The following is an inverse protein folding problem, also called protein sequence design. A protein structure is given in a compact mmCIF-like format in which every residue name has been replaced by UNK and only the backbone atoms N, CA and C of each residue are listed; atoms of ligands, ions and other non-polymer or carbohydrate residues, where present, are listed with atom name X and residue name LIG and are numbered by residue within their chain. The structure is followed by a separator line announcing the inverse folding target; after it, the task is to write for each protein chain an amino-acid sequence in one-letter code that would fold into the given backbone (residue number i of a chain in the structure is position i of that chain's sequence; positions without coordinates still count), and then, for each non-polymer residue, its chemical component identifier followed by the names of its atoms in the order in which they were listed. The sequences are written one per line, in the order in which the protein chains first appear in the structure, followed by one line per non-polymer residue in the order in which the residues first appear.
data_IF_744881056904
#
_entry.id   IF_744881056904
#
_cell.length_a   1.000
_cell.length_b   1.000
_cell.length_c   1.000
_cell.angle_alpha   90.00
_cell.angle_beta   90.00
_cell.angle_gamma   90.00
#
_symmetry.space_group_name_H-M   'P 1'
#
loop_
_entity.id
_entity.type
_entity.pdbx_description
1 polymer ?
#
# COMPACT_ATOMS: atom_id res chain seq x y z
N UNK A 1 -6.50 20.85 -1.04
CA UNK A 1 -7.31 22.43 -1.19
C UNK A 1 -6.31 22.76 -2.59
N UNK A 2 -6.10 22.77 -3.12
CA UNK A 2 -5.90 23.29 -4.66
C UNK A 2 -7.10 22.56 -5.34
N UNK A 3 -7.46 21.17 -5.73
CA UNK A 3 -8.62 20.56 -6.46
C UNK A 3 -10.05 21.29 -5.42
N UNK A 4 -10.06 21.41 -4.62
CA UNK A 4 -11.05 21.89 -3.87
C UNK A 4 -11.28 23.57 -4.33
N UNK A 5 -10.14 24.05 -4.27
CA UNK A 5 -10.08 25.42 -4.58
C UNK A 5 -10.74 25.83 -6.26
N UNK A 6 -9.85 24.98 -6.96
CA UNK A 6 -10.58 24.96 -8.31
C UNK A 6 -11.77 24.03 -8.59
N UNK A 7 -12.44 23.35 -7.58
CA UNK A 7 -13.61 22.83 -8.20
C UNK A 7 -14.91 23.92 -7.35
N UNK A 8 -14.52 24.82 -6.98
CA UNK A 8 -15.14 26.48 -6.78
C UNK A 8 -15.55 27.03 -7.13
N UNK A 9 -13.61 27.44 -7.74
CA UNK A 9 -13.77 28.53 -9.23
C UNK A 9 -14.28 28.54 -10.31
N UNK A 10 -14.01 26.91 -10.89
CA UNK A 10 -14.10 26.66 -12.34
C UNK A 10 -15.67 25.95 -12.35
N UNK A 11 -15.67 25.17 -11.35
CA UNK A 11 -16.51 24.21 -11.36
C UNK A 11 -16.42 22.79 -12.17
N UNK A 12 -16.92 21.66 -11.78
CA UNK A 12 -17.08 20.23 -12.19
C UNK A 12 -16.61 20.16 -13.49
N UNK A 13 -17.24 20.89 -14.35
CA UNK A 13 -16.83 20.66 -15.98
C UNK A 13 -15.67 20.94 -16.57
N UNK A 14 -15.01 22.41 -15.79
CA UNK A 14 -14.09 22.52 -16.14
C UNK A 14 -12.69 21.67 -15.63
N UNK A 15 -12.82 21.15 -14.47
CA UNK A 15 -12.19 20.19 -14.10
C UNK A 15 -12.03 18.84 -14.57
N UNK A 16 -12.92 18.26 -14.91
CA UNK A 16 -12.96 17.28 -16.32
C UNK A 16 -12.60 17.21 -17.78
N UNK A 17 -12.92 18.50 -17.88
CA UNK A 17 -12.11 19.37 -19.41
C UNK A 17 -10.28 19.10 -19.15
N UNK A 18 -10.41 19.68 -18.19
CA UNK A 18 -8.39 19.68 -17.41
C UNK A 18 -7.66 18.56 -17.48
N UNK A 19 -8.76 17.87 -17.05
CA UNK A 19 -8.48 15.98 -16.34
C UNK A 19 -8.07 15.40 -18.28
N UNK A 20 -9.25 15.40 -18.85
CA UNK A 20 -9.22 15.06 -19.90
C UNK A 20 -8.49 15.47 -21.52
N UNK A 21 -8.18 16.64 -20.82
CA UNK A 21 -7.02 17.35 -21.91
C UNK A 21 -5.52 17.11 -21.44
N UNK A 22 -5.38 16.85 -20.26
CA UNK A 22 -3.71 16.19 -19.80
C UNK A 22 -4.22 14.62 -19.90
N UNK A 23 -5.32 13.72 -20.12
CA UNK A 23 -5.25 12.52 -20.33
C UNK A 23 -4.60 12.34 -21.86
N UNK A 24 -5.08 12.90 -22.50
CA UNK A 24 -5.06 13.28 -24.25
C UNK A 24 -3.22 13.52 -24.48
N UNK A 25 -2.98 14.51 -24.09
CA UNK A 25 -1.52 15.01 -24.05
C UNK A 25 -0.52 14.13 -23.75
N UNK A 26 -1.04 13.32 -22.21
CA UNK A 26 0.09 12.32 -21.83
C UNK A 26 0.00 11.11 -23.27
N UNK A 27 -1.28 10.95 -23.54
CA UNK A 27 -1.39 9.99 -24.47
C UNK A 27 -0.70 9.99 -26.06
N UNK A 28 -0.65 11.11 -26.27
CA UNK A 28 -0.13 11.39 -27.53
C UNK A 28 1.31 11.68 -27.33
N UNK A 29 1.59 12.00 -26.14
CA UNK A 29 3.74 11.80 -25.91
C UNK A 29 3.80 10.20 -25.68
N UNK A 30 2.94 9.74 -25.21
CA UNK A 30 3.16 8.11 -25.11
C UNK A 30 3.01 7.60 -26.51
N UNK A 31 2.47 7.80 -27.21
CA UNK A 31 2.17 7.16 -28.89
C UNK A 31 3.64 8.16 -29.38
N UNK A 32 4.77 9.01 -29.17
CA UNK A 32 5.42 9.12 -30.19
C UNK A 32 6.26 8.98 -29.39
N UNK A 33 7.02 8.66 -28.22
CA UNK A 33 8.11 8.24 -27.40
C UNK A 33 8.40 6.41 -28.34
N UNK A 34 9.43 6.27 -28.89
CA UNK A 34 10.00 5.29 -28.56
C UNK A 34 10.61 4.37 -27.52
N UNK A 35 9.77 3.66 -27.29
CA UNK A 35 10.45 2.51 -25.80
C UNK A 35 10.99 1.63 -26.18
N UNK A 36 12.65 1.41 -26.16
CA UNK A 36 13.49 0.21 -26.63
C UNK A 36 12.99 -0.87 -25.81
N UNK A 37 12.57 -1.98 -26.30
CA UNK A 37 12.12 -3.17 -26.39
C UNK A 37 13.38 -3.95 -25.22
N UNK A 38 13.29 -4.69 -24.33
CA UNK A 38 14.20 -5.61 -23.49
C UNK A 38 14.32 -6.61 -24.38
N UNK A 39 15.83 -7.41 -24.54
CA UNK A 39 16.25 -8.21 -25.13
C UNK A 39 15.20 -9.05 -24.29
N UNK A 40 14.57 -10.35 -25.02
CA UNK A 40 12.91 -11.45 -24.47
C UNK A 40 14.09 -12.57 -24.37
N UNK A 41 13.97 -12.70 -23.38
CA UNK A 41 14.06 -14.17 -22.70
C UNK A 41 13.35 -15.92 -23.30
N UNK A 42 13.91 -16.73 -23.79
CA UNK A 42 12.94 -17.69 -24.32
C UNK A 42 11.88 -18.31 -23.68
N UNK A 43 11.55 -18.31 -22.63
CA UNK A 43 10.49 -18.38 -21.62
C UNK A 43 9.70 -17.24 -22.43
N UNK A 44 10.08 -15.88 -22.34
CA UNK A 44 9.16 -14.47 -22.47
C UNK A 44 8.27 -14.67 -24.07
N UNK A 45 9.15 -14.98 -24.83
CA UNK A 45 8.71 -15.68 -26.37
C UNK A 45 7.54 -16.66 -26.22
N UNK A 46 7.80 -17.13 -25.61
CA UNK A 46 7.30 -19.01 -25.66
C UNK A 46 5.36 -18.53 -25.31
N UNK A 47 5.17 -17.57 -24.51
CA UNK A 47 3.71 -17.34 -23.56
C UNK A 47 3.06 -15.86 -24.45
N UNK A 48 3.62 -15.47 -25.85
CA UNK A 48 3.34 -14.19 -26.58
C UNK A 48 1.75 -14.49 -26.47
N UNK A 49 1.01 -13.59 -26.19
CA UNK A 49 -0.70 -13.30 -26.78
C UNK A 49 -1.68 -13.81 -26.25
N UNK A 50 -1.17 -14.54 -25.31
CA UNK A 50 -2.11 -15.13 -24.17
C UNK A 50 -2.18 -14.85 -22.97
N UNK A 51 -3.43 -13.70 -22.59
CA UNK A 51 -3.33 -13.19 -21.18
C UNK A 51 -3.46 -13.89 -20.07
N UNK A 52 -3.64 -14.65 -20.12
CA UNK A 52 -4.25 -16.15 -19.04
C UNK A 52 -2.56 -16.67 -18.97
N UNK A 53 -2.34 -17.44 -19.76
CA UNK A 53 -0.66 -17.99 -19.73
C UNK A 53 0.14 -16.59 -19.33
N UNK A 54 0.13 -15.68 -19.81
CA UNK A 54 1.21 -14.61 -19.20
C UNK A 54 1.14 -14.39 -17.41
N UNK A 55 -0.41 -14.54 -17.19
CA UNK A 55 -1.00 -14.06 -15.37
C UNK A 55 -0.22 -15.20 -14.83
N UNK A 56 -0.71 -16.47 -15.78
CA UNK A 56 0.16 -18.25 -14.88
C UNK A 56 1.24 -17.64 -14.85
N UNK A 57 2.34 -17.47 -16.07
CA UNK A 57 3.84 -17.23 -15.87
C UNK A 57 4.08 -15.88 -14.33
N UNK A 58 3.51 -14.86 -14.18
CA UNK A 58 4.06 -14.40 -13.25
C UNK A 58 3.30 -14.57 -11.65
N UNK A 59 2.29 -15.33 -11.80
CA UNK A 59 1.88 -16.25 -10.38
C UNK A 59 3.13 -17.47 -10.26
N UNK A 60 3.69 -17.82 -11.01
CA UNK A 60 4.12 -19.54 -10.94
C UNK A 60 6.03 -18.48 -10.81
N UNK A 61 6.01 -17.61 -10.99
CA UNK A 61 7.27 -17.11 -10.79
C UNK A 61 7.45 -16.86 -8.96
N UNK A 62 6.08 -15.74 -8.54
CA UNK A 62 6.11 -15.17 -7.50
C UNK A 62 6.09 -16.69 -6.45
N UNK A 63 5.30 -17.33 -6.86
CA UNK A 63 4.97 -18.73 -5.71
C UNK A 63 6.33 -19.82 -5.67
N UNK A 64 6.96 -19.80 -6.58
CA UNK A 64 8.58 -20.57 -7.07
C UNK A 64 9.55 -19.79 -5.70
N UNK A 65 9.38 -17.95 -5.62
CA UNK A 65 10.22 -17.31 -4.84
C UNK A 65 9.59 -17.35 -3.51
N UNK A 66 10.17 -17.53 -2.42
CA UNK A 66 9.16 -17.87 -0.92
C UNK A 66 9.35 -16.48 -0.77
N UNK A 67 10.70 -15.44 -1.11
CA UNK A 67 10.98 -14.32 -0.23
C UNK A 67 9.73 -12.89 -1.02
N UNK A 68 9.47 -13.38 -2.46
CA UNK A 68 8.75 -12.84 -3.33
C UNK A 68 6.77 -12.68 -2.60
N UNK A 69 7.02 -14.03 -2.63
CA UNK A 69 5.37 -14.37 -2.30
C UNK A 69 4.91 -14.21 -0.68
N UNK A 70 6.03 -14.33 0.54
CA UNK A 70 5.68 -14.01 1.61
C UNK A 70 5.28 -12.66 1.80
N UNK A 71 6.18 -11.25 0.64
CA UNK A 71 6.17 -9.85 0.34
C UNK A 71 4.69 -9.38 -0.01
N UNK A 72 4.60 -10.45 -1.27
CA UNK A 72 3.14 -10.30 -1.62
C UNK A 72 2.16 -10.33 -0.70
N UNK A 73 1.69 -11.11 0.04
CA UNK A 73 0.93 -11.74 1.09
C UNK A 73 0.95 -10.77 2.05
N UNK A 74 1.97 -10.17 2.57
CA UNK A 74 2.15 -9.20 3.62
C UNK A 74 1.61 -7.99 2.99
N UNK A 75 1.54 -7.25 2.06
CA UNK A 75 1.57 -6.16 1.45
C UNK A 75 -0.13 -6.54 0.97
N UNK A 76 -0.67 -7.49 0.70
CA UNK A 76 -2.11 -7.96 0.63
C UNK A 76 -2.99 -7.82 1.91
N UNK A 77 -2.48 -8.29 2.29
CA UNK A 77 -3.00 -8.65 3.86
C UNK A 77 -2.87 -6.53 4.83
N UNK A 78 -1.78 -5.68 4.37
CA UNK A 78 -1.93 -4.62 4.74
C UNK A 78 -2.86 -3.86 4.13
N UNK A 79 -3.15 -4.04 2.38
CA UNK A 79 -3.97 -3.19 2.02
C UNK A 79 -5.36 -3.26 2.01
N UNK A 80 -5.64 -4.74 2.80
CA UNK A 80 -7.24 -5.30 3.09
C UNK A 80 -7.35 -4.23 4.43
N UNK A 81 -6.43 -3.98 5.37
CA UNK A 81 -6.34 -3.89 6.15
C UNK A 81 -6.93 -2.35 6.15
N UNK A 82 -6.62 -1.40 5.17
CA UNK A 82 -5.58 -0.23 5.05
C UNK A 82 -7.56 0.24 4.21
N UNK A 83 -7.87 -0.79 3.46
CA UNK A 83 -9.44 -0.66 2.59
C UNK A 83 -10.35 -0.83 3.54
N UNK A 84 -9.95 -1.33 4.83
CA UNK A 84 -11.44 -1.47 5.82
C UNK A 84 -11.33 -0.24 6.65
N UNK A 85 -9.89 0.49 6.89
CA UNK A 85 -9.81 1.52 7.37
C UNK A 85 -10.03 2.77 6.87
N UNK A 86 -9.44 3.43 6.22
CA UNK A 86 -8.87 4.78 5.32
C UNK A 86 -9.52 4.85 4.52
N UNK A 87 -10.06 3.77 3.54
CA UNK A 87 -10.69 4.18 2.03
C UNK A 87 -12.55 4.55 2.50
N UNK A 88 -13.24 3.24 3.48
CA UNK A 88 -14.23 3.05 4.31
C UNK A 88 -14.61 3.89 5.46
N UNK A 89 -14.28 3.99 6.07
CA UNK A 89 -14.69 4.28 7.80
C UNK A 89 -14.06 5.47 7.83
N UNK A 90 -13.53 6.05 7.77
CA UNK A 90 -12.22 7.23 8.32
C UNK A 90 -12.93 8.18 7.75
N UNK A 91 -13.54 8.89 6.56
CA UNK A 91 -14.45 10.06 6.62
C UNK A 91 -15.75 9.94 7.42
N UNK A 92 -15.97 8.65 7.67
CA UNK A 92 -17.42 8.80 8.30
C UNK A 92 -17.48 8.55 9.50
N UNK A 93 -16.12 8.40 10.47
CA UNK A 93 -15.37 8.31 11.69
C UNK A 93 -15.41 10.03 11.76
N UNK A 94 -14.54 10.59 11.34
CA UNK A 94 -14.47 11.88 11.43
C UNK A 94 -15.49 12.70 11.48
N UNK A 95 -16.67 12.57 10.90
CA UNK A 95 -17.91 12.86 10.05
C UNK A 95 -18.94 12.95 12.22
N UNK A 96 -18.96 11.53 12.11
CA UNK A 96 -19.54 11.21 12.98
C UNK A 96 -19.15 11.89 14.84
N UNK A 97 -17.73 11.77 14.93
CA UNK A 97 -17.24 12.21 15.63
C UNK A 97 -17.19 13.97 15.66
N UNK A 98 -16.92 14.43 14.61
CA UNK A 98 -17.24 15.74 14.48
C UNK A 98 -18.26 16.97 14.52
N UNK A 99 -19.54 15.96 14.61
CA UNK A 99 -20.81 16.64 14.81
C UNK A 99 -21.05 16.98 12.91
N UNK A 100 -20.84 16.56 12.12
CA UNK A 100 -20.97 16.15 11.07
C UNK A 100 -20.02 17.53 10.00
N UNK A 101 -19.00 17.66 10.92
CA UNK A 101 -17.96 18.97 10.21
C UNK A 101 -17.20 18.56 8.71
N UNK A 102 -17.89 19.41 7.85
CA UNK A 102 -17.44 18.09 6.41
C UNK A 102 -15.65 19.37 6.39
N UNK A 103 -15.77 20.20 7.08
CA UNK A 103 -13.95 21.36 7.16
C UNK A 103 -13.35 20.69 7.94
N UNK A 104 -13.83 19.99 9.03
CA UNK A 104 -12.53 18.99 9.38
C UNK A 104 -12.09 17.58 8.84
N UNK A 105 -13.45 17.29 7.95
CA UNK A 105 -12.56 15.91 7.18
C UNK A 105 -11.75 16.87 6.40
N UNK A 106 -12.58 17.53 5.40
CA UNK A 106 -11.31 18.25 4.36
C UNK A 106 -9.87 18.55 5.21
N UNK A 107 -9.22 18.85 6.13
CA UNK A 107 -8.37 19.39 6.59
C UNK A 107 -7.43 18.07 6.99
N UNK A 108 -7.82 17.04 7.64
CA UNK A 108 -7.55 15.61 7.40
C UNK A 108 -6.84 15.03 6.29
N UNK A 109 -8.30 14.98 5.43
CA UNK A 109 -8.01 14.58 3.59
C UNK A 109 -6.55 15.73 3.55
N UNK A 110 -6.45 16.61 3.62
CA UNK A 110 -5.66 17.63 3.01
C UNK A 110 -4.26 17.53 3.94
N UNK A 111 -4.50 16.71 4.61
CA UNK A 111 -2.81 16.77 5.56
C UNK A 111 -2.30 15.49 5.43
N UNK A 112 -3.40 14.23 4.95
CA UNK A 112 -3.24 13.12 4.55
C UNK A 112 -2.25 13.00 3.01
N UNK A 113 -2.72 14.00 1.87
CA UNK A 113 -1.89 14.54 0.41
C UNK A 113 -1.03 15.17 1.00
N UNK A 114 -0.98 16.36 1.73
CA UNK A 114 0.53 17.16 2.17
C UNK A 114 1.57 16.03 2.86
N UNK A 115 1.20 15.11 3.54
CA UNK A 115 1.72 13.68 4.16
C UNK A 115 2.95 13.57 3.24
N UNK A 116 2.09 12.95 2.31
CA UNK A 116 2.26 11.83 1.19
C UNK A 116 3.29 12.68 0.49
N UNK A 117 3.53 13.74 0.47
CA UNK A 117 4.49 14.72 -0.60
C UNK A 117 5.59 14.93 -0.03
N UNK A 118 5.26 15.45 1.57
CA UNK A 118 6.33 15.35 2.31
C UNK A 118 7.23 14.39 2.75
N UNK A 119 6.19 13.24 3.16
CA UNK A 119 7.23 11.56 3.00
C UNK A 119 7.97 11.05 1.27
N UNK A 120 7.63 11.70 0.85
CA UNK A 120 8.02 11.42 -0.77
C UNK A 120 9.19 12.29 -0.97
N UNK A 121 9.77 13.70 -0.69
CA UNK A 121 10.54 14.52 -0.53
C UNK A 121 11.75 14.21 0.48
N UNK A 122 11.49 13.58 1.41
CA UNK A 122 12.06 13.01 2.19
C UNK A 122 12.62 11.44 2.04
N UNK A 123 12.18 10.70 0.81
CA UNK A 123 12.63 9.62 0.61
C UNK A 123 13.77 10.05 -0.54
N UNK A 124 13.16 10.90 -1.48
CA UNK A 124 13.53 11.17 -2.32
C UNK A 124 15.80 11.98 -2.39
N UNK A 125 15.41 12.48 -0.97
CA UNK A 125 16.92 13.29 -0.68
C UNK A 125 17.08 12.48 0.29
N UNK A 126 17.26 11.38 0.86
CA UNK A 126 17.94 10.50 2.07
C UNK A 126 17.85 9.45 1.28
N UNK A 127 17.12 8.56 0.40
CA UNK A 127 17.33 7.53 -0.37
C UNK A 127 16.76 6.66 0.19
N UNK A 128 16.28 6.07 1.59
CA UNK A 128 15.59 5.53 2.38
C UNK A 128 16.20 4.49 3.25
N UNK A 129 16.45 3.65 3.70
CA UNK A 129 17.17 2.83 4.06
C UNK A 129 18.15 1.79 3.38
N UNK A 130 19.23 1.36 3.78
CA UNK A 130 19.90 0.50 2.71
C UNK A 130 19.44 -0.46 2.81
N UNK A 131 18.77 -1.09 3.61
CA UNK A 131 17.73 -2.97 3.53
C UNK A 131 16.60 -2.02 3.41
N UNK A 132 15.98 -2.36 2.58
CA UNK A 132 14.58 -2.08 1.68
C UNK A 132 13.59 -2.55 2.64
N UNK A 133 13.79 -4.34 2.55
CA UNK A 133 12.74 -5.13 3.64
C UNK A 133 12.39 -4.54 5.24
N UNK A 134 13.49 -3.86 5.75
CA UNK A 134 13.53 -3.37 7.00
C UNK A 134 12.76 -2.26 7.05
N UNK A 135 13.16 -1.47 5.95
CA UNK A 135 12.25 0.12 5.64
C UNK A 135 10.51 -0.35 5.25
N UNK A 136 10.63 -1.55 4.46
CA UNK A 136 9.02 -1.28 4.38
C UNK A 136 8.15 -1.67 5.90
N UNK A 137 8.96 -2.73 6.16
CA UNK A 137 8.34 -3.71 7.48
C UNK A 137 8.47 -2.37 8.63
N UNK A 138 9.23 -1.66 8.78
CA UNK A 138 9.59 -0.40 10.09
C UNK A 138 8.40 0.64 9.72
N UNK A 139 8.46 1.17 8.38
CA UNK A 139 7.48 1.96 8.57
C UNK A 139 5.94 1.70 8.45
N UNK A 140 6.17 0.47 7.73
CA UNK A 140 4.71 -0.04 8.04
C UNK A 140 4.05 -0.10 9.50
N UNK A 141 5.03 -0.85 10.42
CA UNK A 141 4.39 -0.96 11.06
C UNK A 141 4.17 0.16 12.15
N UNK A 142 5.01 1.08 12.24
CA UNK A 142 5.03 2.13 12.73
C UNK A 142 3.80 3.45 12.25
N UNK A 143 3.58 3.37 10.66
CA UNK A 143 2.05 3.87 10.10
C UNK A 143 0.92 3.45 11.02
N UNK A 144 0.89 1.96 11.39
CA UNK A 144 -0.34 1.32 11.88
C UNK A 144 -0.14 1.62 13.52
N UNK A 145 1.07 1.84 14.18
CA UNK A 145 1.03 1.73 15.96
C UNK A 145 1.07 3.63 16.60
N UNK A 146 1.14 4.58 15.14
CA UNK A 146 1.49 5.67 15.34
C UNK A 146 0.01 6.41 15.01
N UNK A 147 -0.57 6.02 13.84
CA UNK A 147 -1.62 6.48 12.52
C UNK A 147 -2.20 6.21 13.18
N UNK A 148 -2.54 4.37 12.97
CA UNK A 148 -4.37 3.91 13.31
C UNK A 148 -4.30 4.38 15.11
N UNK A 149 -3.54 4.09 15.75
CA UNK A 149 -3.53 4.54 17.68
C UNK A 149 -3.86 5.75 17.23
N UNK A 150 -3.81 6.96 16.75
CA UNK A 150 -4.06 7.99 17.30
C UNK A 150 -5.21 8.00 16.63
N UNK A 151 -5.71 7.72 15.24
CA UNK A 151 -7.03 7.73 14.64
C UNK A 151 -8.27 7.00 16.34
N UNK A 152 -7.40 5.73 16.41
CA UNK A 152 -8.51 5.28 17.52
C UNK A 152 -9.01 6.03 18.42
N UNK A 153 -7.50 6.73 18.92
CA UNK A 153 -8.20 7.18 20.68
C UNK A 153 -8.72 8.76 19.79
N UNK A 154 -7.87 9.50 18.86
CA UNK A 154 -8.48 10.70 18.53
C UNK A 154 -10.18 11.35 18.52
N UNK A 155 -9.99 12.27 19.46
CA UNK A 155 -11.98 13.03 19.63
C UNK A 155 -11.30 14.29 19.33
N UNK A 156 -10.44 15.04 18.89
CA UNK A 156 -10.42 16.17 18.45
C UNK A 156 -9.56 16.56 16.92
N UNK A 157 -10.04 17.16 16.33
CA UNK A 157 -9.16 17.71 15.14
C UNK A 157 -7.93 17.87 15.47
N UNK A 158 -7.26 18.48 16.22
CA UNK A 158 -5.68 18.34 16.32
C UNK A 158 -5.02 16.76 16.42
N UNK A 159 -6.21 16.21 16.74
CA UNK A 159 -5.11 14.91 17.18
C UNK A 159 -5.60 13.66 15.64
N UNK A 160 -6.26 13.87 14.97
CA UNK A 160 -6.66 13.37 13.68
C UNK A 160 -5.72 14.39 12.88
N UNK A 161 -5.42 15.37 12.72
CA UNK A 161 -4.59 15.98 11.51
C UNK A 161 -3.01 15.65 11.94
N UNK A 162 -2.68 15.20 13.48
CA UNK A 162 -1.02 14.58 13.74
C UNK A 162 -1.32 13.04 13.10
N UNK A 163 -2.60 12.48 13.19
CA UNK A 163 -2.72 11.37 13.05
C UNK A 163 -2.32 10.86 11.67
N UNK A 164 -3.13 11.60 10.65
CA UNK A 164 -3.00 12.14 8.86
C UNK A 164 -1.62 12.39 8.40
N UNK A 165 -1.00 13.18 9.56
CA UNK A 165 0.37 13.30 9.16
C UNK A 165 1.51 11.94 9.59
N UNK A 166 1.13 11.42 10.53
CA UNK A 166 2.14 10.47 10.51
C UNK A 166 1.97 9.32 9.64
N UNK A 167 0.93 9.01 9.51
CA UNK A 167 0.36 7.27 8.68
C UNK A 167 0.83 8.22 6.77
N UNK A 168 0.87 9.26 6.85
CA UNK A 168 0.90 9.92 5.15
C UNK A 168 2.44 10.24 5.12
N UNK A 169 3.21 10.39 6.06
CA UNK A 169 4.66 10.71 5.66
C UNK A 169 5.23 9.14 5.15
N UNK A 170 4.71 8.20 6.14
CA UNK A 170 5.72 6.97 6.08
C UNK A 170 4.85 6.39 4.46
N UNK A 171 3.99 6.66 3.80
CA UNK A 171 3.13 5.52 2.59
C UNK A 171 4.58 5.64 1.46
N UNK A 172 5.39 6.81 1.27
CA UNK A 172 6.35 6.58 -0.04
C UNK A 172 7.63 6.09 0.77
N UNK A 173 7.54 5.44 2.01
CA UNK A 173 8.90 4.89 2.27
C UNK A 173 8.30 3.36 2.18
N UNK A 174 7.28 3.27 2.31
CA UNK A 174 6.50 1.50 2.52
C UNK A 174 6.52 1.19 0.91
N UNK A 175 6.03 2.21 0.04
CA UNK A 175 5.46 1.87 -1.67
C UNK A 175 6.76 2.36 -2.25
N UNK A 176 7.55 2.77 -1.91
CA UNK A 176 8.89 3.17 -3.11
C UNK A 176 9.74 1.97 -2.45
N UNK A 177 9.94 1.35 -1.05
CA UNK A 177 10.49 0.41 -0.69
C UNK A 177 10.32 -0.87 -1.17
N UNK A 178 8.97 -0.90 -1.33
CA UNK A 178 8.40 -2.34 -2.17
C UNK A 178 8.48 -2.38 -3.33
N UNK A 179 8.52 -1.01 -4.53
CA UNK A 179 8.58 -1.18 -5.90
C UNK A 179 9.86 -1.41 -5.86
N UNK A 180 10.88 -0.90 -5.19
CA UNK A 180 12.53 -1.02 -5.61
C UNK A 180 12.60 -2.61 -5.17
N UNK A 181 11.89 -3.05 -4.36
CA UNK A 181 12.17 -4.68 -4.33
C UNK A 181 12.10 -5.60 -5.54
N UNK A 182 11.03 -4.97 -5.54
CA UNK A 182 10.33 -6.20 -7.03
C UNK A 182 10.77 -5.39 -8.35
N UNK A 183 11.34 -4.51 -8.74
CA UNK A 183 12.31 -3.94 -9.37
C UNK A 183 13.30 -4.81 -9.65
N UNK A 184 14.37 -4.93 -8.33
CA UNK A 184 15.73 -5.36 -8.18
C UNK A 184 15.71 -7.15 -8.26
N UNK A 185 14.41 -7.83 -7.79
CA UNK A 185 14.65 -9.00 -7.45
C UNK A 185 13.86 -10.02 -9.16
N UNK A 186 12.67 -9.04 -9.55
CA UNK A 186 12.59 -9.60 -10.95
C UNK A 186 12.97 -9.16 -12.50
N UNK A 187 13.57 -10.35 -13.59
CA UNK A 187 13.95 -10.46 -14.26
C UNK A 187 13.14 -8.96 -15.26
N UNK A 188 14.00 -8.33 -16.13
CA UNK A 188 13.58 -7.31 -16.64
C UNK A 188 12.68 -7.68 -17.55
N UNK A 189 12.93 -9.31 -18.16
CA UNK A 189 12.24 -9.04 -19.51
C UNK A 189 10.58 -9.56 -19.02
N UNK A 190 10.57 -10.26 -17.51
CA UNK A 190 9.08 -10.95 -16.93
C UNK A 190 8.64 -9.79 -16.20
N UNK A 191 9.04 -8.91 -15.67
CA UNK A 191 8.73 -7.30 -14.64
C UNK A 191 7.53 -7.27 -14.93
N UNK A 192 7.03 -6.65 -16.75
CA UNK A 192 5.94 -6.25 -16.83
C UNK A 192 4.57 -7.37 -16.67
N UNK A 193 5.09 -8.10 -16.88
CA UNK A 193 3.93 -9.16 -16.35
C UNK A 193 3.90 -10.05 -15.04
N UNK A 194 5.29 -10.53 -14.05
CA UNK A 194 5.21 -10.22 -12.92
C UNK A 194 4.51 -8.73 -12.09
N UNK A 195 4.71 -7.94 -12.51
CA UNK A 195 4.60 -7.00 -11.51
C UNK A 195 3.00 -6.36 -11.89
N UNK A 196 2.37 -6.69 -13.07
CA UNK A 196 0.33 -6.61 -13.37
C UNK A 196 -0.10 -7.74 -12.68
N UNK A 197 0.61 -8.76 -12.37
CA UNK A 197 -0.05 -9.83 -11.33
C UNK A 197 -0.08 -9.32 -10.25
N UNK A 198 1.40 -9.07 -9.81
CA UNK A 198 1.17 -8.42 -7.97
C UNK A 198 0.62 -7.47 -7.93
N UNK A 199 -0.02 -6.64 -8.88
CA UNK A 199 -0.75 -5.24 -8.77
C UNK A 199 -2.52 -5.79 -8.75
N UNK A 200 -2.65 -6.53 -9.10
CA UNK A 200 -3.69 -7.09 -9.94
C UNK A 200 -4.18 -7.70 -8.32
N UNK A 201 -3.34 -8.65 -8.14
CA UNK A 201 -3.74 -9.08 -6.78
C UNK A 201 -3.65 -8.44 -5.13
N UNK A 202 -2.86 -7.12 -5.21
CA UNK A 202 -2.74 -6.22 -4.15
C UNK A 202 -3.76 -5.47 -4.44
N UNK A 203 -4.68 -5.16 -5.37
CA UNK A 203 -5.85 -4.19 -5.59
C UNK A 203 -6.96 -4.86 -5.49
N UNK A 204 -7.28 -6.15 -6.02
CA UNK A 204 -8.66 -7.12 -6.21
C UNK A 204 -9.58 -7.22 -5.21
N UNK A 205 -8.45 -7.16 -3.98
CA UNK A 205 -9.36 -6.95 -2.53
C UNK A 205 -9.47 -5.58 -1.85
N UNK A 206 -9.27 -4.39 -2.50
CA UNK A 206 -9.63 -3.26 -2.27
C UNK A 206 -11.69 -2.35 -2.08
N UNK A 207 -12.16 -2.85 -3.10
CA UNK A 207 -13.06 -3.20 -3.14
C UNK A 207 -14.06 -4.07 -2.14
N UNK A 208 -13.17 -5.12 -1.80
CA UNK A 208 -13.81 -6.71 -0.57
C UNK A 208 -13.50 -5.55 0.48
N UNK A 209 -12.70 -5.34 1.08
CA UNK A 209 -12.35 -4.29 2.13
C UNK A 209 -13.39 -2.90 2.27
N UNK A 210 -13.23 -2.05 1.23
CA UNK A 210 -14.28 -0.63 1.54
C UNK A 210 -15.60 -1.84 1.99
N UNK A 211 -16.29 -2.49 0.96
CA UNK A 211 -17.63 -2.85 1.26
C UNK A 211 -17.91 -3.65 3.13
N UNK A 212 -16.57 -4.87 3.31
CA UNK A 212 -16.52 -4.87 4.60
C UNK A 212 -16.65 -3.84 5.55
N UNK A 213 -15.88 -3.21 5.61
CA UNK A 213 -15.89 -1.75 6.61
C UNK A 213 -16.62 -1.28 6.88
N UNK A 214 -17.68 -1.23 5.65
CA UNK A 214 -18.83 -0.21 5.79
C UNK A 214 -19.71 -0.93 6.43
N UNK A 215 -20.47 -2.51 6.16
CA UNK A 215 -20.78 -3.70 7.27
C UNK A 215 -20.79 -3.52 8.03
N UNK A 216 -19.51 -3.73 8.44
CA UNK A 216 -18.75 -4.22 10.31
C UNK A 216 -19.10 -3.00 10.83
N UNK A 217 -18.56 -1.96 10.41
CA UNK A 217 -18.99 -0.45 11.12
C UNK A 217 -20.52 -0.62 11.25
N UNK A 218 -21.17 -0.52 10.58
CA UNK A 218 -22.65 0.17 11.01
C UNK A 218 -23.31 -1.27 11.64
N UNK A 219 -23.03 -2.71 11.33
CA UNK A 219 -24.17 -3.75 11.91
C UNK A 219 -23.31 -4.20 12.69
N UNK A 220 -22.17 -3.91 13.10
CA UNK A 220 -21.43 -4.65 14.46
C UNK A 220 -20.71 -3.69 15.61
N UNK A 221 -19.73 -3.39 14.76
CA UNK A 221 -19.09 -2.31 15.46
C UNK A 221 -19.62 -1.14 16.39
N UNK A 222 -20.58 -0.42 15.52
CA UNK A 222 -21.55 1.13 16.04
C UNK A 222 -22.37 0.50 17.30
N UNK A 223 -22.91 -0.54 16.31
CA UNK A 223 -23.95 -0.96 17.86
C UNK A 223 -23.44 -1.90 19.18
N UNK A 224 -22.38 -2.59 18.40
CA UNK A 224 -21.67 -3.36 20.04
C UNK A 224 -20.59 -1.72 20.95
N UNK A 225 -20.96 -0.41 20.25
CA UNK A 225 -20.08 0.06 21.03
C UNK A 225 -20.85 1.39 21.68
N UNK A 226 -22.35 1.33 21.46
CA UNK A 226 -23.11 2.34 22.08
C UNK A 226 -23.36 1.94 23.32
N UNK A 227 -23.68 2.99 24.15
CA UNK A 227 -23.97 2.93 25.66
C UNK A 227 -24.77 2.20 25.72
N UNK A 228 -23.76 1.25 26.96
CA UNK A 228 -25.39 -0.31 27.54
C UNK A 228 -24.63 -1.46 26.21
N UNK A 229 -23.90 -1.07 24.63
CA UNK A 229 -23.76 -2.18 24.00
C UNK A 229 -22.45 -3.25 25.02
N UNK A 230 -22.06 -4.18 24.07
CA UNK A 230 -21.84 -5.47 24.65
C UNK A 230 -20.33 -5.07 24.63
N UNK A 231 -19.82 -4.56 24.20
CA UNK A 231 -18.09 -4.25 24.12
C UNK A 231 -17.44 -2.33 24.73
N UNK A 232 -18.81 -2.14 25.01
CA UNK A 232 -18.39 -0.20 25.23
C UNK A 232 -18.08 -0.97 26.63
N UNK A 233 -18.49 -1.61 27.56
CA UNK A 233 -17.86 -1.57 28.94
C UNK A 233 -16.46 -2.20 28.89
N UNK A 234 -15.69 -2.91 27.62
CA UNK A 234 -14.59 -3.34 27.87
C UNK A 234 -13.38 -2.18 26.89
N UNK A 235 -14.23 -1.59 25.94
CA UNK A 235 -13.24 -1.02 25.27
C UNK A 235 -13.88 0.71 24.71
N UNK A 236 -14.49 1.13 25.96
CA UNK A 236 -15.37 2.24 25.78
C UNK A 236 -14.26 3.18 26.81
N UNK A 237 -13.45 2.88 27.40
CA UNK A 237 -12.19 3.72 28.46
C UNK A 237 -11.34 4.56 26.94
N UNK A 238 -11.02 3.29 26.03
CA UNK A 238 -10.48 3.95 24.70
C UNK A 238 -10.95 4.53 24.18
N UNK A 239 -12.00 4.22 23.13
CA UNK A 239 -12.55 4.27 21.94
C UNK A 239 -13.43 5.10 22.53
N UNK A 240 -14.18 5.27 23.75
CA UNK A 240 -15.13 5.75 23.83
C UNK A 240 -16.65 5.43 23.37
N UNK A 241 -18.01 5.88 23.66
CA UNK A 241 -19.31 4.87 23.72
C UNK A 241 -20.08 5.78 22.97
N UNK A 242 -19.67 6.68 22.04
CA UNK A 242 -20.58 8.01 21.40
C UNK A 242 -20.59 7.64 19.79
N UNK A 243 -20.79 8.23 18.72
CA UNK A 243 -20.62 7.85 17.31
C UNK A 243 -19.41 8.15 17.35
N UNK A 244 -19.29 6.89 16.53
CA UNK A 244 -18.01 6.54 16.00
C UNK A 244 -17.16 5.72 16.24
N UNK A 245 -17.72 5.54 17.85
CA UNK A 245 -16.81 5.12 18.66
C UNK A 245 -16.62 3.25 18.17
N UNK A 246 -17.63 2.88 17.27
CA UNK A 246 -17.24 1.52 16.63
C UNK A 246 -16.09 1.63 15.29
N UNK A 247 -16.37 2.56 15.09
CA UNK A 247 -15.21 3.23 14.07
C UNK A 247 -13.57 2.83 14.69
N UNK A 248 -13.62 3.41 15.37
CA UNK A 248 -12.44 3.61 16.09
C UNK A 248 -11.95 2.28 16.68
N UNK A 249 -12.48 1.86 17.14
CA UNK A 249 -12.22 0.01 17.78
C UNK A 249 -11.89 -0.65 16.54
N UNK A 250 -12.53 -0.24 15.26
CA UNK A 250 -12.14 -0.96 14.25
C UNK A 250 -10.38 -0.19 13.97
N UNK A 251 -10.37 0.94 13.88
CA UNK A 251 -8.44 0.88 13.73
C UNK A 251 -7.47 0.73 14.75
N UNK A 252 -8.57 0.58 16.23
CA UNK A 252 -7.61 -0.44 17.46
C UNK A 252 -7.21 -1.61 16.81
N UNK A 253 -7.93 -2.13 16.04
CA UNK A 253 -7.52 -3.63 15.56
C UNK A 253 -7.13 -3.37 14.47
N UNK A 254 -6.85 -3.16 13.42
CA UNK A 254 -6.20 -2.60 11.97
C UNK A 254 -4.66 -2.25 12.59
N UNK A 255 -4.75 -1.30 13.99
CA UNK A 255 -3.11 -0.91 14.32
C UNK A 255 -2.44 -2.67 15.42
N UNK A 256 -2.91 -3.09 15.84
CA UNK A 256 -2.85 -4.66 16.33
C UNK A 256 -2.63 -5.12 15.31
N UNK A 257 -3.51 -5.60 14.53
CA UNK A 257 -3.41 -6.66 13.45
C UNK A 257 -2.39 -6.24 12.44
N UNK A 258 -2.25 -5.01 11.96
CA UNK A 258 -1.29 -4.60 11.12
C UNK A 258 0.46 -4.89 11.54
N UNK A 259 0.61 -4.24 12.95
CA UNK A 259 1.43 -4.28 13.57
C UNK A 259 2.42 -5.32 13.81
N UNK A 260 1.25 -6.80 13.93
CA UNK A 260 1.66 -7.87 14.13
C UNK A 260 1.98 -8.81 12.73
N UNK A 261 1.31 -8.39 11.42
CA UNK A 261 1.51 -8.75 10.36
C UNK A 261 3.18 -8.43 10.21
N UNK A 262 3.50 -6.85 10.69
CA UNK A 262 5.15 -6.26 10.07
C UNK A 262 5.77 -7.07 10.61
N UNK A 263 5.57 -7.05 12.34
CA UNK A 263 6.33 -7.97 13.18
C UNK A 263 6.27 -10.04 12.70
N UNK A 264 5.55 -10.26 12.22
CA UNK A 264 5.43 -12.21 11.36
C UNK A 264 6.28 -11.81 10.68
N UNK A 265 6.04 -10.34 9.18
CA UNK A 265 7.39 -10.40 8.45
C UNK A 265 8.10 -10.17 8.91
N UNK A 266 9.08 -9.94 9.72
CA UNK A 266 10.00 -9.53 10.41
C UNK A 266 10.92 -10.97 10.67
N UNK A 267 9.78 -12.15 11.44
CA UNK A 267 10.17 -13.41 11.80
C UNK A 267 10.35 -14.16 10.96
N UNK A 268 9.59 -13.76 9.70
CA UNK A 268 9.55 -15.07 8.56
C UNK A 268 10.89 -15.06 7.80
N UNK A 269 11.68 -16.07 8.21
CA UNK A 269 13.03 -16.10 7.55
C UNK A 269 13.30 -16.08 6.25
N UNK A 270 12.56 -16.31 5.11
CA UNK A 270 12.52 -15.96 3.55
C UNK A 270 12.59 -14.66 3.25
N UNK A 271 12.15 -13.48 4.10
CA UNK A 271 11.72 -12.43 3.84
C UNK A 271 13.62 -11.47 4.29
N UNK A 272 13.76 -12.29 5.32
CA UNK A 272 14.84 -11.81 5.78
C UNK A 272 16.07 -11.97 4.92
N UNK A 273 16.35 -13.32 4.48
CA UNK A 273 17.30 -14.04 3.84
C UNK A 273 17.26 -13.38 2.43
N UNK A 274 16.28 -13.44 1.75
CA UNK A 274 16.18 -13.77 -0.11
C UNK A 274 16.01 -11.94 -0.38
N UNK A 275 15.44 -11.13 0.78
CA UNK A 275 15.44 -9.65 0.41
C UNK A 275 16.23 -8.45 1.31
N UNK A 276 17.08 -9.09 1.59
CA UNK A 276 17.99 -8.23 2.87
C UNK A 276 19.05 -7.87 2.12
N UNK A 277 19.80 -8.40 1.45
CA UNK A 277 21.27 -8.17 0.39
C UNK A 277 21.48 -8.32 -1.02
N UNK A 278 22.03 -7.21 -1.46
CA UNK A 278 22.43 -7.23 -2.71
C UNK A 278 23.00 -9.02 -3.28
N UNK A 279 23.98 -9.28 -2.07
CA UNK A 279 24.27 -10.54 -2.59
C UNK A 279 23.84 -11.79 -2.69
N UNK A 280 22.23 -11.70 -1.81
CA UNK A 280 21.47 -12.54 -2.00
C UNK A 280 20.95 -12.87 -2.73
N UNK A 281 20.85 -11.66 -3.92
CA UNK A 281 20.51 -12.11 -5.45
C UNK A 281 21.38 -12.45 -6.55
N UNK A 282 22.24 -12.91 -6.44
CA UNK A 282 23.29 -13.29 -6.77
C UNK A 282 23.92 -14.69 -6.68
N UNK A 283 23.18 -15.26 -5.56
CA UNK A 283 23.40 -16.79 -5.28
C UNK A 283 21.76 -17.25 -5.41
N UNK A 284 20.48 -16.28 -5.32
CA UNK A 284 19.40 -16.76 -5.71
C UNK A 284 19.22 -17.03 -7.72
N UNK A 285 19.84 -16.12 -7.96
CA UNK A 285 20.08 -16.39 -9.33
C UNK A 285 20.81 -17.58 -9.92
N UNK A 286 22.09 -18.06 -9.30
CA UNK A 286 22.86 -19.19 -9.42
C UNK A 286 22.15 -20.32 -9.16
N UNK A 287 21.13 -20.50 -8.24
CA UNK A 287 20.65 -22.08 -8.12
C UNK A 287 19.76 -21.90 -9.01
N UNK A 288 19.18 -21.35 -10.08
CA UNK A 288 18.18 -21.16 -10.83
C UNK A 288 18.44 -22.03 -12.70
N UNK A 289 19.73 -21.44 -12.59
CA UNK A 289 20.62 -22.20 -14.00
C UNK A 289 22.20 -22.83 -13.54
N UNK A 290 21.96 -24.44 -13.35
CA UNK A 290 23.58 -24.94 -12.86
C UNK A 290 24.28 -25.06 -14.55
N UNK A 291 23.46 -24.57 -15.74
CA UNK A 291 24.44 -24.69 -17.14
C UNK A 291 25.01 -23.36 -17.67
N UNK A 292 25.04 -22.17 -16.49
CA UNK A 292 25.71 -21.13 -17.16
C UNK A 292 27.13 -21.05 -17.14
N UNK A 293 27.77 -21.89 -16.03
CA UNK A 293 29.28 -22.12 -15.16
C UNK A 293 30.45 -22.79 -16.12
N UNK A 294 29.67 -23.23 -17.29
CA UNK A 294 30.96 -23.65 -17.88
C UNK A 294 32.15 -23.06 -19.19
N UNK A 295 31.70 -22.01 -19.71
CA UNK A 295 32.58 -21.60 -20.70
C UNK A 295 32.92 -19.80 -20.33
N UNK A 296 33.93 -19.98 -19.79
CA UNK A 296 34.46 -19.02 -19.66
C UNK A 296 35.99 -19.37 -18.52
N UNK A 297 37.02 -20.37 -19.35
CA UNK A 297 37.80 -20.04 -18.97
C UNK A 297 38.66 -21.13 -19.97
N UNK A 298 39.25 -20.12 -20.89
CA UNK A 298 40.42 -20.72 -21.88
C UNK A 298 41.54 -19.97 -21.73
N UNK A 299 42.45 -19.89 -21.34
CA UNK A 299 43.94 -18.78 -21.19
C UNK A 299 44.48 -19.24 -22.67
N UNK A 300 44.93 -17.90 -23.22
CA UNK A 300 45.88 -17.37 -24.30
C UNK A 300 47.60 -17.72 -23.17
#
# INVERSE_FOLDING_TARGET
LIAGALLAWVGIQMVLVIDLATFLISMSILAFVHIPRPQQSAEGRASRGRFLSEMRIGFAYINRRPGLRGLLLMMFAINMLASLTYFSILPAMILARSGQNEWALGMVQSVLGAGGVVGALLLSTWGGPRKKIHGVMGFCALSFLLGDSLFAVGRSLPVWLVAAACTAVFIPFISGGQETIWQLKVEQDLQGRVLAVKDALQQFFIPVGFLLGGVLADRVFEPAMRAGGSLASTFGWLVGTGPGAGMGLMFTLTCISGTLICLAGYLYAPLKGSLAGPLGDILDRSCDHPEVSQHHVQPL
#
